data_IF_542388647635
#
_entry.id   IF_542388647635
#
_cell.length_a   1.000
_cell.length_b   1.000
_cell.length_c   1.000
_cell.angle_alpha   90.00
_cell.angle_beta   90.00
_cell.angle_gamma   90.00
#
_symmetry.space_group_name_H-M   'P 1'
#
loop_
_entity.id
_entity.type
_entity.pdbx_description
1 polymer ?
#
# COMPACT_ATOMS: atom_id res chain seq x y z
N UNK A 1 26.20 29.18 80.95
CA UNK A 1 25.42 30.10 79.92
C UNK A 1 26.28 31.24 79.04
N UNK A 2 26.60 31.05 78.07
CA UNK A 2 27.11 31.84 76.99
C UNK A 2 26.68 32.68 75.95
N UNK A 3 25.93 33.79 76.28
CA UNK A 3 25.22 34.78 76.00
C UNK A 3 26.01 35.39 74.73
N UNK A 4 25.65 35.22 73.60
CA UNK A 4 26.55 35.24 71.91
C UNK A 4 25.98 36.87 71.74
N UNK A 5 27.32 37.53 70.99
CA UNK A 5 27.48 38.61 70.69
C UNK A 5 26.47 39.08 69.38
N UNK A 6 25.26 40.05 69.42
CA UNK A 6 24.53 40.15 68.10
C UNK A 6 25.67 40.33 66.82
N UNK A 7 26.19 39.78 65.86
CA UNK A 7 26.84 40.65 64.85
C UNK A 7 25.67 40.62 63.60
N UNK A 8 25.26 42.07 63.45
CA UNK A 8 24.29 41.58 62.46
C UNK A 8 25.39 41.65 61.10
N UNK A 9 25.10 40.96 59.92
CA UNK A 9 25.78 40.40 58.95
C UNK A 9 24.84 41.21 57.90
N UNK A 10 24.77 42.03 57.95
CA UNK A 10 24.41 42.92 55.98
C UNK A 10 24.87 42.14 55.25
N UNK A 11 23.68 41.50 54.90
CA UNK A 11 23.37 40.90 53.59
C UNK A 11 22.79 41.63 53.02
N UNK A 12 23.74 42.39 51.76
CA UNK A 12 23.27 42.78 50.26
C UNK A 12 22.48 42.27 49.50
N UNK A 13 21.83 43.04 49.40
CA UNK A 13 20.46 42.60 48.36
C UNK A 13 20.75 42.93 46.69
N UNK A 14 21.77 42.04 46.24
CA UNK A 14 21.99 42.22 44.93
C UNK A 14 22.71 40.91 44.82
N UNK A 15 22.20 39.81 44.31
CA UNK A 15 22.85 39.15 43.07
C UNK A 15 21.54 37.92 43.36
N UNK A 16 20.48 37.99 42.08
CA UNK A 16 20.48 36.73 40.88
C UNK A 16 19.41 37.14 40.25
N UNK A 17 19.84 36.74 38.90
CA UNK A 17 18.75 36.42 37.12
C UNK A 17 17.91 36.86 37.20
N UNK A 18 17.55 38.56 36.64
CA UNK A 18 17.31 38.63 35.28
C UNK A 18 15.83 37.21 34.76
N UNK A 19 14.41 37.79 35.29
CA UNK A 19 13.64 36.64 35.04
C UNK A 19 12.98 37.54 34.12
N UNK A 20 13.42 37.21 32.75
CA UNK A 20 13.13 38.24 31.77
C UNK A 20 12.86 37.35 30.28
N UNK A 21 13.55 36.47 30.57
CA UNK A 21 14.13 35.12 28.80
C UNK A 21 12.86 34.03 29.14
N UNK A 22 12.42 33.59 29.77
CA UNK A 22 11.75 32.23 29.58
C UNK A 22 10.30 32.30 29.05
N UNK A 23 10.13 33.27 28.32
CA UNK A 23 8.93 33.81 28.05
C UNK A 23 8.85 33.11 26.29
N UNK A 24 10.33 33.21 25.53
CA UNK A 24 10.25 33.08 24.38
C UNK A 24 10.69 31.47 23.88
N UNK A 25 11.78 31.27 25.13
CA UNK A 25 12.13 29.59 25.31
C UNK A 25 11.50 28.70 25.10
N UNK A 26 10.15 28.49 25.95
CA UNK A 26 8.88 27.95 26.13
C UNK A 26 8.33 28.18 24.50
N UNK A 27 7.55 29.45 24.25
CA UNK A 27 6.81 29.36 23.09
C UNK A 27 7.46 28.57 21.75
N UNK A 28 8.94 28.82 21.29
CA UNK A 28 9.47 27.87 20.45
C UNK A 28 9.56 26.95 20.75
N UNK A 29 9.46 26.67 21.87
CA UNK A 29 10.20 24.63 21.95
C UNK A 29 8.76 24.13 21.88
N UNK A 30 7.55 24.93 22.50
CA UNK A 30 6.46 24.02 22.34
C UNK A 30 6.05 24.51 20.90
N UNK A 31 6.43 25.43 20.21
CA UNK A 31 5.71 25.03 18.51
C UNK A 31 7.24 24.36 17.65
N UNK A 32 8.05 24.42 18.12
CA UNK A 32 8.82 23.14 17.48
C UNK A 32 8.45 21.84 17.69
N UNK A 33 8.17 21.22 19.13
CA UNK A 33 7.33 20.00 19.28
C UNK A 33 6.06 20.03 18.57
N UNK A 34 5.25 20.76 18.73
CA UNK A 34 3.99 21.09 17.59
C UNK A 34 4.59 20.74 16.11
N UNK A 35 5.94 21.24 15.33
CA UNK A 35 6.44 21.15 14.34
C UNK A 35 7.15 19.47 13.87
N UNK A 36 7.56 19.37 15.14
CA UNK A 36 8.29 17.90 14.82
C UNK A 36 6.98 16.67 15.08
N UNK A 37 6.41 17.18 16.46
CA UNK A 37 4.94 16.09 16.06
C UNK A 37 4.06 15.91 14.27
N UNK A 38 3.69 17.25 13.91
CA UNK A 38 3.06 17.42 12.95
C UNK A 38 3.87 16.42 11.66
N UNK A 39 5.78 16.65 11.55
CA UNK A 39 6.14 16.25 10.89
C UNK A 39 6.07 13.88 10.32
N UNK A 40 6.44 13.97 12.15
CA UNK A 40 6.37 12.57 12.53
C UNK A 40 4.77 12.24 12.19
N UNK A 41 3.47 12.78 12.36
CA UNK A 41 2.19 12.36 11.87
C UNK A 41 1.84 12.23 10.41
N UNK A 42 2.14 13.46 9.76
CA UNK A 42 2.71 12.87 8.26
C UNK A 42 3.51 11.90 7.96
N UNK A 43 4.37 11.78 8.42
CA UNK A 43 5.50 10.79 8.00
C UNK A 43 4.72 9.20 8.09
N UNK A 44 4.26 9.53 9.42
CA UNK A 44 3.54 7.87 9.29
C UNK A 44 2.18 7.84 8.26
N UNK A 45 1.40 8.82 8.26
CA UNK A 45 0.27 8.51 7.36
C UNK A 45 1.00 8.45 5.94
N UNK A 46 1.79 8.56 5.30
CA UNK A 46 2.65 8.88 4.15
C UNK A 46 3.46 7.13 3.94
N UNK A 47 3.63 7.07 4.83
CA UNK A 47 3.96 5.33 5.30
C UNK A 47 2.69 4.11 5.08
N UNK A 48 1.52 4.32 5.90
CA UNK A 48 0.81 3.90 5.99
C UNK A 48 -0.03 3.71 4.34
N UNK A 49 -0.18 5.04 4.13
CA UNK A 49 -0.84 5.14 2.51
C UNK A 49 0.20 4.19 1.31
N UNK A 50 1.61 4.46 1.77
CA UNK A 50 2.41 3.55 0.92
C UNK A 50 2.09 2.16 1.19
N UNK A 51 1.96 1.48 2.54
CA UNK A 51 1.88 0.22 2.65
C UNK A 51 0.33 -0.51 2.16
N UNK A 52 -0.53 0.82 2.65
CA UNK A 52 -1.72 0.35 1.63
C UNK A 52 -2.18 0.05 0.18
N UNK A 53 -1.12 0.98 -0.25
CA UNK A 53 -1.40 1.24 -1.98
C UNK A 53 -0.69 -0.50 -2.44
N UNK A 54 0.37 -0.60 -2.12
CA UNK A 54 1.23 -2.32 -2.10
C UNK A 54 0.26 -3.14 -1.63
N UNK A 55 -0.31 -3.42 -0.63
CA UNK A 55 -1.27 -4.80 -0.06
C UNK A 55 -2.56 -4.03 -0.89
N UNK A 56 -3.29 -3.40 -1.80
CA UNK A 56 -4.41 -3.12 -2.68
C UNK A 56 -3.91 -3.72 -3.73
N UNK A 57 -2.57 -3.56 -4.35
CA UNK A 57 -1.66 -4.24 -5.38
C UNK A 57 -1.68 -5.68 -5.62
N UNK A 58 -1.13 -6.56 -4.39
CA UNK A 58 -0.93 -7.77 -3.91
C UNK A 58 -2.33 -8.95 -3.73
N UNK A 59 -3.34 -7.79 -3.42
CA UNK A 59 -4.54 -8.49 -3.07
C UNK A 59 -4.99 -8.41 -4.52
N UNK A 60 -5.40 -7.34 -5.41
CA UNK A 60 -5.92 -7.84 -6.81
C UNK A 60 -4.92 -9.04 -7.51
N UNK A 61 -3.93 -9.32 -7.85
CA UNK A 61 -3.33 -10.33 -8.28
C UNK A 61 -3.51 -11.58 -7.36
N UNK A 62 -3.75 -11.57 -6.34
CA UNK A 62 -4.37 -12.57 -5.86
C UNK A 62 -5.83 -13.37 -5.87
N UNK A 63 -6.48 -11.68 -6.16
CA UNK A 63 -8.27 -12.24 -6.75
C UNK A 63 -8.12 -12.61 -8.07
N UNK A 64 -6.91 -12.32 -8.78
CA UNK A 64 -7.21 -12.20 -10.05
C UNK A 64 -6.70 -14.10 -10.71
N UNK A 65 -5.67 -14.50 -9.61
CA UNK A 65 -5.35 -16.03 -9.54
C UNK A 65 -6.54 -17.12 -9.23
N UNK A 66 -6.75 -16.64 -8.37
CA UNK A 66 -8.10 -17.59 -7.83
C UNK A 66 -9.52 -17.29 -8.56
N UNK A 67 -9.47 -16.19 -9.25
CA UNK A 67 -10.88 -16.48 -10.57
C UNK A 67 -10.19 -17.23 -11.97
N UNK A 68 -8.35 -17.00 -11.68
CA UNK A 68 -8.17 -17.83 -12.85
C UNK A 68 -8.16 -19.79 -13.07
N UNK A 69 -7.87 -19.70 -11.56
CA UNK A 69 -8.07 -21.41 -11.12
C UNK A 69 -9.39 -21.56 -11.74
N UNK A 70 -10.70 -21.24 -10.24
CA UNK A 70 -11.83 -21.81 -10.73
C UNK A 70 -12.59 -21.56 -12.14
N UNK A 71 -12.05 -20.70 -13.32
CA UNK A 71 -12.56 -20.71 -14.47
C UNK A 71 -11.50 -22.09 -15.20
N UNK A 72 -10.58 -22.34 -14.45
CA UNK A 72 -9.63 -23.64 -15.32
C UNK A 72 -10.59 -25.15 -14.83
N UNK A 73 -10.73 -25.16 -13.70
CA UNK A 73 -11.72 -26.15 -13.21
C UNK A 73 -12.98 -26.00 -13.21
N UNK A 74 -13.72 -25.19 -13.73
CA UNK A 74 -15.11 -24.79 -14.77
C UNK A 74 -15.14 -25.71 -16.13
N UNK A 75 -13.66 -25.29 -16.86
CA UNK A 75 -13.77 -25.31 -18.10
C UNK A 75 -13.34 -26.78 -18.45
N UNK A 76 -12.35 -27.60 -17.67
CA UNK A 76 -12.48 -28.94 -17.26
C UNK A 76 -13.74 -29.68 -16.85
N UNK A 77 -14.74 -29.18 -16.50
CA UNK A 77 -16.10 -29.80 -16.43
C UNK A 77 -17.06 -29.77 -18.09
N UNK A 78 -17.61 -30.84 -18.48
CA UNK A 78 -17.63 -31.17 -19.88
C UNK A 78 -19.34 -30.09 -20.29
N UNK A 79 -20.03 -29.79 -18.92
CA UNK A 79 -21.27 -29.75 -19.61
C UNK A 79 -21.83 -28.05 -19.08
N UNK A 80 -20.92 -27.29 -18.67
CA UNK A 80 -21.21 -25.59 -18.18
C UNK A 80 -20.11 -24.56 -18.33
N UNK A 81 -19.02 -24.67 -19.71
CA UNK A 81 -17.95 -23.95 -20.23
C UNK A 81 -19.00 -22.16 -20.35
N UNK A 82 -19.40 -22.08 -21.22
CA UNK A 82 -19.90 -20.91 -22.17
C UNK A 82 -20.78 -20.25 -20.57
N UNK A 83 -21.72 -20.69 -20.02
CA UNK A 83 -22.70 -20.00 -19.09
C UNK A 83 -21.15 -20.13 -17.58
N UNK A 84 -20.63 -21.10 -17.42
CA UNK A 84 -19.45 -20.54 -16.04
C UNK A 84 -18.29 -19.74 -16.40
N UNK A 85 -18.31 -18.95 -17.99
CA UNK A 85 -17.44 -18.23 -18.18
C UNK A 85 -17.83 -16.62 -18.34
N UNK A 86 -19.10 -16.68 -18.72
CA UNK A 86 -19.80 -15.28 -18.41
C UNK A 86 -20.00 -15.37 -16.92
N UNK A 87 -20.13 -16.14 -16.26
CA UNK A 87 -20.38 -15.85 -14.76
C UNK A 87 -18.94 -15.46 -13.94
N UNK A 88 -18.36 -15.95 -14.40
CA UNK A 88 -16.54 -15.69 -13.80
C UNK A 88 -16.07 -14.00 -14.52
N UNK A 89 -16.49 -13.78 -15.97
CA UNK A 89 -16.57 -12.81 -16.31
C UNK A 89 -16.67 -11.54 -15.59
N UNK A 90 -18.43 -11.88 -15.13
CA UNK A 90 -19.10 -11.05 -14.27
C UNK A 90 -18.32 -10.74 -13.21
N UNK A 91 -18.06 -11.85 -12.37
CA UNK A 91 -17.10 -11.68 -11.26
C UNK A 91 -15.92 -11.13 -11.48
N UNK A 92 -15.28 -11.40 -12.29
CA UNK A 92 -13.62 -10.69 -12.58
C UNK A 92 -14.48 -8.96 -12.68
N UNK A 93 -15.57 -8.94 -13.02
CA UNK A 93 -15.67 -7.45 -13.75
C UNK A 93 -15.88 -6.51 -12.01
N UNK A 94 -16.51 -7.64 -11.53
CA UNK A 94 -16.91 -7.01 -9.64
C UNK A 94 -15.41 -6.76 -8.79
N UNK A 95 -14.84 -7.59 -9.03
CA UNK A 95 -13.69 -7.79 -8.17
C UNK A 95 -12.45 -6.51 -8.52
N UNK A 96 -12.12 -7.07 -9.86
CA UNK A 96 -11.44 -6.23 -10.45
C UNK A 96 -11.60 -5.19 -11.26
N UNK A 97 -10.62 -3.77 -11.45
CA UNK A 97 -11.17 -2.74 -12.30
C UNK A 97 -11.30 -3.43 -13.40
N UNK A 98 -12.27 -3.24 -14.08
CA UNK A 98 -12.40 -3.33 -15.76
C UNK A 98 -11.79 -4.70 -15.76
N UNK A 99 -12.24 -5.72 -15.05
CA UNK A 99 -11.89 -7.10 -15.33
C UNK A 99 -12.78 -8.21 -16.38
N UNK A 100 -11.57 -8.92 -16.58
CA UNK A 100 -12.27 -9.47 -17.78
C UNK A 100 -11.38 -11.58 -17.61
N UNK A 101 -12.28 -11.83 -17.33
CA UNK A 101 -11.93 -13.50 -17.58
C UNK A 101 -12.11 -13.96 -18.72
N UNK A 102 -11.22 -14.58 -19.22
CA UNK A 102 -10.90 -15.43 -21.11
C UNK A 102 -10.36 -16.80 -20.81
N UNK A 103 -10.77 -17.26 -21.90
CA UNK A 103 -9.47 -18.85 -21.94
C UNK A 103 -9.13 -18.89 -23.50
N UNK A 104 -8.03 -19.18 -23.49
CA UNK A 104 -7.50 -19.53 -24.83
C UNK A 104 -6.41 -20.57 -25.20
N UNK A 105 -6.85 -21.44 -25.99
CA UNK A 105 -6.05 -22.74 -26.43
C UNK A 105 -5.05 -22.35 -27.25
N UNK A 106 -3.94 -23.38 -26.66
CA UNK A 106 -2.61 -23.29 -27.72
C UNK A 106 -2.11 -24.44 -27.62
N UNK A 107 -1.82 -24.95 -29.00
CA UNK A 107 -1.51 -26.14 -29.17
C UNK A 107 -1.85 -27.39 -28.49
N UNK A 108 -2.73 -27.47 -28.32
CA UNK A 108 -3.83 -28.74 -26.67
C UNK A 108 -3.17 -28.21 -25.53
N UNK A 109 -3.38 -26.98 -25.18
CA UNK A 109 -2.97 -26.68 -23.50
C UNK A 109 -4.02 -25.54 -23.50
N UNK A 110 -4.89 -25.84 -23.11
CA UNK A 110 -5.79 -24.29 -22.35
C UNK A 110 -5.33 -23.67 -21.70
N UNK A 111 -5.21 -22.24 -21.81
CA UNK A 111 -4.74 -21.23 -20.55
C UNK A 111 -6.31 -20.16 -20.15
N UNK A 112 -6.31 -19.86 -18.89
CA UNK A 112 -7.34 -19.74 -18.22
C UNK A 112 -6.60 -18.12 -18.09
N UNK A 113 -6.89 -16.85 -18.21
CA UNK A 113 -6.83 -15.75 -18.34
C UNK A 113 -7.61 -14.90 -17.48
N UNK A 114 -7.04 -13.63 -16.67
CA UNK A 114 -7.85 -12.79 -15.48
C UNK A 114 -7.02 -11.68 -16.19
N UNK A 115 -7.50 -10.79 -17.00
CA UNK A 115 -6.74 -9.04 -17.61
C UNK A 115 -7.86 -8.43 -16.50
N UNK A 116 -7.07 -6.92 -16.34
CA UNK A 116 -7.78 -6.11 -15.34
C UNK A 116 -6.87 -4.74 -15.68
N UNK A 117 -7.30 -3.50 -15.45
CA UNK A 117 -6.02 -2.12 -15.66
C UNK A 117 -5.75 -2.14 -14.44
N UNK A 118 -4.32 -2.23 -14.52
CA UNK A 118 -3.31 -1.50 -13.35
C UNK A 118 -3.87 -0.41 -12.81
N UNK A 119 -3.94 -0.79 -11.49
CA UNK A 119 -3.93 0.81 -10.98
C UNK A 119 -2.69 1.75 -10.94
N UNK A 120 -2.33 2.87 -11.46
CA UNK A 120 -1.40 3.78 -11.73
C UNK A 120 -0.50 4.17 -10.30
N UNK A 121 -1.12 3.73 -9.13
CA UNK A 121 -0.23 3.56 -7.77
C UNK A 121 0.79 2.64 -7.58
N UNK A 122 0.65 1.94 -8.83
CA UNK A 122 1.56 0.68 -8.83
C UNK A 122 2.64 0.92 -9.33
N UNK A 123 3.91 0.76 -9.06
CA UNK A 123 5.62 1.71 -9.52
C UNK A 123 5.44 0.54 -11.00
N UNK A 124 5.96 1.39 -11.98
CA UNK A 124 5.69 1.00 -13.48
C UNK A 124 6.55 -0.49 -13.45
N UNK A 125 6.08 -1.41 -13.51
CA UNK A 125 7.33 -2.38 -13.34
C UNK A 125 7.83 -2.83 -15.15
N UNK A 126 8.40 -1.71 -15.47
CA UNK A 126 8.43 -1.53 -17.16
C UNK A 126 9.90 -1.60 -17.25
N UNK A 127 10.90 -1.47 -16.14
CA UNK A 127 12.13 -1.43 -15.85
C UNK A 127 12.66 -2.42 -15.23
N UNK A 128 12.08 -3.80 -15.25
CA UNK A 128 12.26 -5.23 -14.79
C UNK A 128 12.80 -5.49 -15.73
N UNK A 129 14.06 -5.83 -15.64
CA UNK A 129 14.62 -7.22 -16.91
C UNK A 129 14.48 -8.74 -16.32
N UNK A 130 12.54 -8.82 -16.58
CA UNK A 130 12.09 -9.48 -16.56
C UNK A 130 10.15 -9.57 -17.27
N UNK A 131 10.33 -9.50 -17.83
CA UNK A 131 9.15 -9.38 -18.88
C UNK A 131 8.79 -10.55 -18.21
N UNK A 132 7.24 -10.32 -17.67
CA UNK A 132 6.38 -12.21 -17.31
C UNK A 132 6.12 -12.52 -18.82
N UNK A 133 6.35 -13.68 -19.34
CA UNK A 133 5.70 -14.93 -19.98
C UNK A 133 4.57 -13.72 -20.78
N UNK A 134 4.49 -13.71 -22.27
CA UNK A 134 3.22 -13.33 -23.20
C UNK A 134 1.89 -13.91 -22.32
N UNK A 135 1.18 -13.25 -21.75
CA UNK A 135 -0.13 -13.42 -20.83
C UNK A 135 -0.93 -14.68 -21.62
N UNK A 136 -0.44 -15.68 -21.73
CA UNK A 136 -0.70 -16.68 -22.13
C UNK A 136 -0.55 -16.61 -23.87
N UNK A 137 -0.11 -15.64 -24.54
CA UNK A 137 0.60 -15.38 -25.56
C UNK A 137 -0.36 -14.01 -26.35
N UNK A 138 -1.05 -13.25 -25.87
CA UNK A 138 -2.35 -12.32 -26.14
C UNK A 138 -1.09 -10.82 -25.83
N UNK A 139 -1.50 -9.85 -27.06
CA UNK A 139 -1.06 -8.82 -26.98
C UNK A 139 -1.99 -7.95 -25.61
N UNK A 140 -1.54 -7.57 -24.46
CA UNK A 140 -2.63 -6.42 -23.62
C UNK A 140 -2.32 -5.11 -24.01
N UNK A 141 -3.26 -4.64 -23.52
CA UNK A 141 -3.51 -2.90 -23.86
C UNK A 141 -2.39 -2.36 -23.04
N UNK A 142 -1.94 -1.38 -23.09
CA UNK A 142 -0.52 -0.56 -21.98
C UNK A 142 -1.04 -0.50 -20.82
N UNK A 143 -1.06 -0.62 -19.52
CA UNK A 143 -1.45 0.10 -18.43
C UNK A 143 -2.23 -1.45 -17.89
N UNK A 144 -2.38 -2.36 -18.32
CA UNK A 144 -3.31 -3.77 -17.88
C UNK A 144 -2.38 -4.68 -17.55
N UNK A 145 -2.87 -5.07 -16.49
CA UNK A 145 -2.18 -6.43 -15.09
C UNK A 145 -2.88 -7.64 -15.82
N UNK A 146 -2.10 -8.66 -15.71
CA UNK A 146 -2.96 -9.81 -16.14
C UNK A 146 -2.30 -11.35 -15.09
N UNK A 147 -3.09 -12.42 -15.22
CA UNK A 147 -2.80 -13.75 -14.67
C UNK A 147 -2.98 -14.74 -15.21
N UNK A 148 -2.45 -15.70 -15.88
CA UNK A 148 -2.42 -16.59 -16.79
C UNK A 148 -2.09 -17.72 -16.13
N UNK A 149 -3.28 -18.90 -15.99
CA UNK A 149 -3.02 -20.72 -15.09
C UNK A 149 -3.21 -21.30 -16.45
N UNK A 150 -2.45 -22.30 -17.16
CA UNK A 150 -2.34 -23.31 -17.93
C UNK A 150 -2.75 -24.76 -17.36
N UNK A 151 -3.96 -25.58 -18.27
CA UNK A 151 -4.62 -26.46 -17.17
C UNK A 151 -5.24 -27.49 -18.82
N UNK A 152 -5.29 -28.43 -18.43
CA UNK A 152 -5.76 -29.66 -19.51
C UNK A 152 -6.96 -29.88 -19.78
N UNK A 153 -7.59 -30.06 -20.45
CA UNK A 153 -8.89 -30.47 -20.73
C UNK A 153 -9.34 -31.41 -20.44
#
# INVERSE_FOLDING_TARGET
MRSGIMSRSSQNPHSRCRESTCGGSSLIEVMLAVALMAVTALGLIAGQLWTAREARAMAMREHAAWIADSVAEAMCAPSAGDSAMRQWSARAALVLPQGEASVRDNDGVSAARVTWTALRDTPRSDDGIDKPAPCGGADLPVGSSCVALAFAR
#
